data_IF_126830787132
#
_entry.id   IF_126830787132
#
_cell.length_a   1.000
_cell.length_b   1.000
_cell.length_c   1.000
_cell.angle_alpha   90.00
_cell.angle_beta   90.00
_cell.angle_gamma   90.00
#
_symmetry.space_group_name_H-M   'P 1'
#
loop_
_entity.id
_entity.type
_entity.pdbx_description
1 polymer ?
#
# COMPACT_ATOMS: atom_id res chain seq x y z
N UNK A 1 -37.11 4.83 13.93
CA UNK A 1 -36.09 6.14 13.93
C UNK A 1 -35.68 6.50 12.14
N UNK A 2 -35.90 7.49 11.34
CA UNK A 2 -35.39 7.12 10.14
C UNK A 2 -33.96 7.08 9.46
N UNK A 3 -33.39 6.60 8.86
CA UNK A 3 -32.10 6.35 8.22
C UNK A 3 -30.92 7.78 8.14
N UNK A 4 -32.14 8.67 8.07
CA UNK A 4 -32.41 9.95 7.36
C UNK A 4 -31.33 10.91 8.69
N UNK A 5 -32.13 10.25 9.81
CA UNK A 5 -31.93 11.36 11.20
C UNK A 5 -30.52 10.96 11.44
N UNK A 6 -30.27 9.56 11.32
CA UNK A 6 -28.94 8.81 11.52
C UNK A 6 -27.52 9.50 11.04
N UNK A 7 -27.76 9.63 9.33
CA UNK A 7 -26.90 10.54 8.66
C UNK A 7 -26.61 11.50 9.14
N UNK A 8 -27.98 12.58 9.26
CA UNK A 8 -27.76 14.28 9.53
C UNK A 8 -26.74 14.10 10.91
N UNK A 9 -27.00 13.29 12.01
CA UNK A 9 -26.46 12.97 13.29
C UNK A 9 -25.06 12.68 12.91
N UNK A 10 -24.34 11.64 12.25
CA UNK A 10 -23.18 11.76 11.77
C UNK A 10 -22.80 12.74 11.06
N UNK A 11 -23.16 13.69 10.15
CA UNK A 11 -22.78 15.10 9.54
C UNK A 11 -22.85 15.52 10.66
N UNK A 12 -23.61 16.39 11.46
CA UNK A 12 -23.48 17.43 12.31
C UNK A 12 -21.95 16.90 13.66
N UNK A 13 -21.55 16.06 13.53
CA UNK A 13 -20.96 15.70 14.44
C UNK A 13 -19.19 15.67 13.75
N UNK A 14 -19.28 15.66 12.84
CA UNK A 14 -18.10 15.98 11.73
C UNK A 14 -17.43 17.11 12.12
N UNK A 15 -18.26 18.45 11.66
CA UNK A 15 -17.45 19.41 11.92
C UNK A 15 -16.90 20.12 13.68
N UNK A 16 -17.78 19.19 14.82
CA UNK A 16 -17.44 19.63 16.03
C UNK A 16 -16.12 18.98 17.10
N UNK A 17 -15.72 17.80 15.88
CA UNK A 17 -14.25 17.09 15.68
C UNK A 17 -13.40 18.17 15.32
N UNK A 18 -13.56 18.82 14.28
CA UNK A 18 -12.13 19.59 13.63
C UNK A 18 -12.48 20.96 14.06
N UNK A 19 -13.21 21.37 14.99
CA UNK A 19 -12.82 22.88 16.22
C UNK A 19 -12.68 22.06 17.60
N UNK A 20 -11.86 21.18 18.07
CA UNK A 20 -11.13 20.66 18.94
C UNK A 20 -9.49 20.85 18.94
N UNK A 21 -9.14 21.80 17.69
CA UNK A 21 -7.77 21.77 17.31
C UNK A 21 -7.54 22.89 18.40
N UNK A 22 -6.54 22.58 19.41
CA UNK A 22 -6.31 23.25 20.74
C UNK A 22 -4.80 23.36 20.29
N UNK A 23 -5.07 24.95 19.94
CA UNK A 23 -3.51 25.70 19.78
C UNK A 23 -2.79 25.84 20.74
N UNK A 24 -2.52 24.52 21.51
CA UNK A 24 -1.43 24.74 22.72
C UNK A 24 -0.21 23.47 22.25
N UNK A 25 0.86 24.15 22.19
CA UNK A 25 2.36 23.42 21.95
C UNK A 25 2.53 22.46 23.10
N UNK A 26 1.47 21.50 23.23
CA UNK A 26 1.65 20.28 24.54
C UNK A 26 2.20 19.26 23.55
N UNK A 27 3.64 19.11 23.94
CA UNK A 27 4.55 17.95 23.88
C UNK A 27 3.76 16.84 23.40
N UNK A 28 3.71 16.60 22.27
CA UNK A 28 2.65 15.28 21.91
C UNK A 28 3.26 14.15 23.11
N UNK A 29 2.56 13.16 23.21
CA UNK A 29 3.42 12.00 24.00
C UNK A 29 3.83 11.02 22.71
N UNK A 30 4.76 11.25 22.64
CA UNK A 30 5.96 10.68 21.76
C UNK A 30 6.18 8.74 22.15
N UNK A 31 6.17 7.62 21.93
CA UNK A 31 7.35 7.10 22.20
C UNK A 31 8.35 6.86 21.05
N UNK A 32 9.30 6.84 22.47
CA UNK A 32 11.00 6.55 21.65
C UNK A 32 11.28 5.52 21.48
N UNK A 33 11.23 4.65 20.01
CA UNK A 33 11.18 3.11 19.99
C UNK A 33 12.20 2.72 19.76
N UNK A 34 13.28 3.48 20.20
CA UNK A 34 14.49 2.58 21.33
C UNK A 34 14.56 1.93 22.29
N UNK A 35 13.65 2.21 23.30
CA UNK A 35 13.45 1.91 24.19
C UNK A 35 12.15 0.72 24.13
N UNK A 36 12.17 0.13 22.93
CA UNK A 36 11.58 -1.08 22.89
C UNK A 36 12.13 -2.54 22.67
N UNK A 37 12.03 -3.63 23.41
CA UNK A 37 12.28 -4.60 23.14
C UNK A 37 12.21 -5.42 21.82
N UNK A 38 13.04 -6.00 21.18
CA UNK A 38 12.44 -6.61 19.96
C UNK A 38 11.71 -7.70 19.84
N UNK A 39 10.91 -8.07 21.07
CA UNK A 39 10.10 -8.77 20.53
C UNK A 39 8.60 -8.45 20.78
N UNK A 40 8.27 -7.02 20.66
CA UNK A 40 7.77 -6.30 19.86
C UNK A 40 7.22 -6.58 18.82
N UNK A 41 8.19 -6.69 18.10
CA UNK A 41 7.90 -7.30 16.49
C UNK A 41 7.23 -8.93 16.46
N UNK A 42 7.22 -9.92 17.20
CA UNK A 42 6.41 -11.03 17.14
C UNK A 42 4.98 -11.05 16.15
N UNK A 43 3.83 -9.99 17.03
CA UNK A 43 3.17 -9.73 16.43
C UNK A 43 2.54 -9.33 15.05
N UNK A 44 3.93 -8.56 14.64
CA UNK A 44 4.14 -8.30 13.37
C UNK A 44 4.57 -9.27 12.62
N UNK A 45 5.51 -10.28 12.95
CA UNK A 45 6.19 -11.30 12.01
C UNK A 45 4.72 -12.22 12.07
N UNK A 46 3.98 -12.12 12.98
CA UNK A 46 3.44 -13.65 12.84
C UNK A 46 1.76 -13.08 12.50
N UNK A 47 1.46 -12.02 11.95
CA UNK A 47 0.69 -11.67 11.09
C UNK A 47 1.06 -12.11 9.46
N UNK A 48 2.30 -11.38 9.14
CA UNK A 48 3.27 -11.50 7.95
C UNK A 48 3.19 -12.76 7.56
N UNK A 49 3.66 -13.97 8.66
CA UNK A 49 3.24 -15.60 8.43
C UNK A 49 2.07 -15.98 7.91
N UNK A 50 0.95 -15.23 8.40
CA UNK A 50 -0.07 -15.86 8.60
C UNK A 50 -0.91 -15.52 6.93
N UNK A 51 -0.09 -14.70 6.64
CA UNK A 51 -0.55 -13.65 5.41
C UNK A 51 0.04 -14.62 4.15
N UNK A 52 1.08 -14.74 4.51
CA UNK A 52 1.93 -15.66 3.42
C UNK A 52 1.45 -17.11 3.28
N UNK A 53 1.25 -17.75 4.47
CA UNK A 53 0.98 -19.22 4.54
C UNK A 53 -0.44 -19.98 4.87
N UNK A 54 -1.13 -18.89 5.46
CA UNK A 54 -2.57 -19.64 5.40
C UNK A 54 -3.15 -20.12 3.89
N UNK A 55 -3.28 -18.75 3.25
CA UNK A 55 -3.70 -19.01 2.02
C UNK A 55 -3.30 -19.76 0.77
N UNK A 56 -1.63 -20.34 1.54
CA UNK A 56 -1.04 -21.63 0.68
C UNK A 56 -1.74 -22.97 1.33
N UNK A 57 -1.68 -23.07 2.48
CA UNK A 57 -1.89 -24.57 2.83
C UNK A 57 -3.60 -25.04 3.58
N UNK A 58 -4.30 -23.66 4.18
CA UNK A 58 -5.51 -24.06 4.30
C UNK A 58 -6.02 -22.47 3.95
N UNK A 59 -6.60 -22.59 2.36
CA UNK A 59 -7.04 -21.46 1.75
C UNK A 59 -8.66 -21.55 2.26
N UNK A 60 -9.65 -22.42 2.22
CA UNK A 60 -11.51 -22.38 2.91
C UNK A 60 -11.06 -21.45 4.21
N UNK A 61 -10.13 -21.98 5.28
CA UNK A 61 -10.12 -21.41 6.21
C UNK A 61 -9.46 -20.59 6.84
N UNK A 62 -8.57 -19.61 5.90
CA UNK A 62 -7.90 -18.33 5.69
C UNK A 62 -9.00 -17.30 5.02
N UNK A 63 -9.63 -17.51 4.09
CA UNK A 63 -11.06 -16.93 3.77
C UNK A 63 -11.62 -16.20 4.78
N UNK A 64 -12.40 -17.44 5.77
CA UNK A 64 -13.23 -17.26 6.57
C UNK A 64 -12.83 -16.31 8.26
N UNK A 65 -11.23 -16.81 8.01
CA UNK A 65 -11.16 -16.61 9.38
C UNK A 65 -9.78 -15.22 9.50
N UNK A 66 -9.87 -14.71 8.29
CA UNK A 66 -8.97 -13.73 8.03
C UNK A 66 -8.57 -12.88 9.23
N UNK A 67 -9.95 -12.18 9.31
CA UNK A 67 -10.25 -10.93 10.39
C UNK A 67 -10.26 -11.49 11.64
N UNK A 68 -10.52 -12.54 11.91
CA UNK A 68 -10.50 -13.38 13.48
C UNK A 68 -8.23 -13.17 13.47
N UNK A 69 -8.32 -13.85 12.87
CA UNK A 69 -6.74 -13.81 12.73
C UNK A 69 -5.96 -12.27 12.99
N UNK A 70 -6.03 -11.88 12.25
CA UNK A 70 -5.77 -10.11 11.67
C UNK A 70 -5.81 -9.21 13.54
N UNK A 71 -7.54 -9.67 13.77
CA UNK A 71 -7.58 -9.12 15.17
C UNK A 71 -6.88 -9.79 16.26
N UNK A 72 -6.38 -10.82 16.10
CA UNK A 72 -6.37 -11.93 17.06
C UNK A 72 -4.51 -10.87 17.48
N UNK A 73 -3.87 -10.88 16.57
CA UNK A 73 -2.52 -10.50 15.84
C UNK A 73 -2.23 -8.91 16.70
N UNK A 74 -3.31 -7.97 16.22
CA UNK A 74 -3.82 -6.51 16.58
C UNK A 74 -3.93 -6.55 18.20
N UNK A 75 -4.54 -7.45 18.76
CA UNK A 75 -4.92 -7.27 20.13
C UNK A 75 -3.38 -7.80 21.23
N UNK A 76 -3.04 -9.11 20.41
CA UNK A 76 -1.87 -9.34 20.82
C UNK A 76 -0.22 -8.14 20.88
N UNK A 77 -0.48 -7.32 20.14
CA UNK A 77 0.24 -6.00 20.39
C UNK A 77 -0.40 -5.14 20.97
N UNK A 78 -1.67 -4.50 20.83
CA UNK A 78 -2.36 -3.49 21.61
C UNK A 78 -2.60 -3.56 23.15
N UNK A 79 -3.15 -4.84 23.37
CA UNK A 79 -3.24 -5.14 25.02
C UNK A 79 -2.01 -4.87 26.04
N UNK A 80 -0.99 -5.93 25.41
CA UNK A 80 0.53 -5.81 26.72
C UNK A 80 1.04 -3.93 26.45
N UNK A 81 1.07 -3.47 24.80
CA UNK A 81 1.68 -2.15 24.81
C UNK A 81 0.52 -1.30 26.16
N UNK A 82 -0.64 -1.51 25.86
CA UNK A 82 -2.08 -0.51 26.71
C UNK A 82 -1.17 -1.19 28.24
N UNK A 83 -1.13 -2.23 28.60
CA UNK A 83 -0.82 -2.27 30.02
C UNK A 83 0.90 -1.62 30.24
N UNK A 84 1.69 -1.80 29.25
CA UNK A 84 3.04 -0.70 29.74
C UNK A 84 3.20 0.70 29.47
N UNK A 85 2.66 1.59 28.45
CA UNK A 85 2.34 2.66 28.15
C UNK A 85 1.40 3.56 28.56
N UNK A 86 0.41 2.32 29.07
CA UNK A 86 -0.78 3.18 29.58
C UNK A 86 -1.69 3.64 28.32
N UNK A 87 -2.99 3.98 28.84
CA UNK A 87 -4.17 4.06 27.92
C UNK A 87 -3.92 5.72 26.89
N UNK A 88 -3.26 6.73 27.51
CA UNK A 88 -3.19 7.89 26.93
C UNK A 88 -2.42 7.92 25.94
N UNK A 89 -1.12 7.51 25.99
CA UNK A 89 -0.65 6.74 25.09
C UNK A 89 -0.80 6.07 23.47
N UNK A 90 -1.00 4.99 24.60
CA UNK A 90 -1.59 4.03 23.25
C UNK A 90 -2.91 4.67 22.23
N UNK A 91 -4.02 5.33 23.04
CA UNK A 91 -4.75 5.96 21.97
C UNK A 91 -4.19 6.85 21.38
N UNK A 92 -3.14 8.16 21.82
CA UNK A 92 -2.91 8.30 20.57
C UNK A 92 -1.88 7.96 20.17
N UNK A 93 -1.10 7.13 19.64
CA UNK A 93 -0.08 6.30 18.47
C UNK A 93 -1.05 6.00 18.20
N UNK A 94 -1.90 5.12 17.90
CA UNK A 94 -3.38 4.28 17.75
C UNK A 94 -3.82 5.34 16.26
N UNK A 95 -4.12 6.51 17.49
CA UNK A 95 -5.18 7.44 16.46
C UNK A 95 -4.16 8.04 15.92
N UNK A 96 -2.88 8.53 15.57
CA UNK A 96 -2.00 9.25 15.22
C UNK A 96 -1.15 8.28 13.57
N UNK A 97 -1.10 7.21 13.88
CA UNK A 97 -0.43 5.67 12.95
C UNK A 97 -2.13 6.12 12.11
N UNK A 98 -3.37 5.64 12.25
CA UNK A 98 -4.87 5.37 11.89
C UNK A 98 -4.63 6.94 10.74
N UNK A 99 -4.44 7.66 11.26
CA UNK A 99 -4.93 9.28 10.48
C UNK A 99 -3.92 9.75 9.92
N UNK A 100 -3.03 9.70 9.77
CA UNK A 100 -1.55 10.70 9.75
C UNK A 100 -0.92 9.57 9.16
N UNK A 101 -1.00 8.22 9.20
CA UNK A 101 -0.39 7.04 8.00
C UNK A 101 -1.27 6.24 7.19
N UNK A 102 -2.12 5.49 7.59
CA UNK A 102 -2.95 4.69 7.29
C UNK A 102 -4.28 5.27 6.41
N UNK A 103 -4.46 6.05 6.85
CA UNK A 103 -6.20 6.79 6.12
C UNK A 103 -5.75 7.63 4.46
N UNK A 104 -4.02 8.02 5.30
CA UNK A 104 -3.98 9.02 3.46
C UNK A 104 -3.64 7.55 2.61
N UNK A 105 -2.61 6.54 3.13
CA UNK A 105 -2.23 5.61 2.08
C UNK A 105 -3.34 4.69 1.51
N UNK A 106 -4.67 4.37 2.16
CA UNK A 106 -5.63 4.07 1.94
C UNK A 106 -6.77 5.02 0.70
N UNK A 107 -6.40 6.14 0.92
CA UNK A 107 -6.67 7.24 0.17
C UNK A 107 -6.11 7.62 -1.24
N UNK A 108 -4.59 7.24 -0.52
CA UNK A 108 -4.12 7.23 -2.26
C UNK A 108 -4.31 5.92 -3.12
N UNK A 109 -3.88 4.59 -2.64
CA UNK A 109 -4.79 3.87 -3.05
C UNK A 109 -5.72 3.63 -3.79
N UNK A 110 -6.81 3.90 -3.25
CA UNK A 110 -8.40 4.14 -3.30
C UNK A 110 -8.34 5.36 -4.99
N UNK A 111 -7.33 6.59 -4.47
CA UNK A 111 -7.60 7.32 -6.18
C UNK A 111 -6.97 6.42 -7.15
N UNK A 112 -5.66 6.14 -7.22
CA UNK A 112 -4.88 5.06 -7.77
C UNK A 112 -6.00 4.23 -8.64
N UNK A 113 -6.42 3.16 -7.82
CA UNK A 113 -7.57 2.38 -8.10
C UNK A 113 -8.40 2.75 -9.03
N UNK A 114 -9.10 3.72 -8.73
CA UNK A 114 -9.75 4.38 -9.29
C UNK A 114 -9.47 5.39 -10.70
N UNK A 115 -8.62 5.66 -11.01
CA UNK A 115 -7.95 6.36 -12.47
C UNK A 115 -7.47 4.96 -13.28
N UNK A 116 -6.48 4.43 -11.94
CA UNK A 116 -5.75 3.44 -13.35
C UNK A 116 -6.92 2.64 -13.37
N UNK A 117 -7.84 2.00 -12.71
CA UNK A 117 -9.05 0.47 -13.46
C UNK A 117 -10.06 0.86 -14.22
N UNK A 118 -9.93 2.60 -14.23
CA UNK A 118 -11.15 3.06 -15.38
C UNK A 118 -10.80 3.37 -16.57
N UNK A 119 -9.46 3.02 -16.82
CA UNK A 119 -8.73 3.33 -18.16
C UNK A 119 -8.91 2.19 -18.73
N UNK A 120 -9.56 1.79 -19.98
CA UNK A 120 -9.42 0.74 -20.76
C UNK A 120 -9.09 0.96 -22.00
N UNK A 121 -7.86 0.87 -21.93
CA UNK A 121 -6.82 0.74 -23.76
C UNK A 121 -7.58 -0.45 -24.64
N UNK A 122 -8.09 0.00 -25.91
CA UNK A 122 -8.77 -0.75 -26.57
C UNK A 122 -7.52 -0.34 -28.26
N UNK A 123 -7.87 -1.14 -28.69
CA UNK A 123 -6.48 -1.58 -29.80
C UNK A 123 -6.27 -3.31 -30.32
N UNK A 124 -5.45 -3.50 -31.43
CA UNK A 124 -4.98 -4.53 -31.90
C UNK A 124 -3.73 -4.19 -32.17
N UNK A 125 -2.95 -4.85 -30.73
CA UNK A 125 -1.62 -4.90 -30.90
C UNK A 125 -1.27 -5.76 -31.11
N UNK A 126 0.20 -6.47 -32.30
CA UNK A 126 0.48 -7.79 -32.62
C UNK A 126 1.44 -7.76 -31.42
N UNK A 127 1.73 -9.03 -30.69
CA UNK A 127 2.65 -9.07 -29.78
C UNK A 127 4.05 -9.94 -30.62
N UNK A 128 4.54 -8.59 -31.11
CA UNK A 128 6.19 -9.05 -31.84
C UNK A 128 7.18 -8.87 -30.36
N UNK A 129 8.28 -9.61 -30.71
CA UNK A 129 9.28 -9.03 -29.41
C UNK A 129 9.93 -7.60 -29.02
N UNK A 130 9.49 -6.90 -30.19
CA UNK A 130 10.28 -5.48 -29.66
C UNK A 130 8.90 -4.80 -29.39
N UNK A 131 7.40 -5.07 -29.35
CA UNK A 131 6.39 -4.23 -29.06
C UNK A 131 6.26 -4.50 -27.58
N UNK A 132 6.06 -6.09 -27.32
CA UNK A 132 6.47 -6.29 -25.67
C UNK A 132 7.56 -5.72 -24.91
N UNK A 133 8.81 -5.59 -26.01
CA UNK A 133 9.81 -5.35 -24.85
C UNK A 133 9.63 -3.67 -24.49
N UNK A 134 8.85 -3.32 -25.81
CA UNK A 134 8.34 -1.37 -25.74
C UNK A 134 7.26 -1.25 -24.47
N UNK A 135 6.22 -2.15 -24.27
CA UNK A 135 5.11 -1.95 -23.43
C UNK A 135 5.64 -2.34 -22.25
N UNK A 136 6.55 -2.90 -21.87
CA UNK A 136 7.26 -3.79 -20.72
C UNK A 136 8.27 -2.17 -20.24
N UNK A 137 8.88 -1.71 -21.39
CA UNK A 137 9.58 -0.15 -20.99
C UNK A 137 8.99 0.67 -20.36
N UNK A 138 7.52 1.09 -21.39
CA UNK A 138 7.00 2.16 -20.80
C UNK A 138 6.47 2.02 -19.57
N UNK A 139 5.77 0.17 -19.47
CA UNK A 139 5.48 0.07 -17.89
C UNK A 139 6.26 0.77 -16.74
N UNK A 140 7.40 0.66 -16.79
CA UNK A 140 8.40 0.42 -15.63
C UNK A 140 8.77 2.27 -15.78
N UNK A 141 8.30 2.63 -16.56
CA UNK A 141 8.36 4.20 -16.29
C UNK A 141 7.18 5.12 -15.64
N UNK A 142 5.93 4.21 -16.59
CA UNK A 142 4.60 4.94 -15.72
C UNK A 142 4.74 4.62 -14.44
N UNK A 143 5.36 3.39 -14.09
CA UNK A 143 4.81 2.87 -12.87
C UNK A 143 5.42 3.56 -11.79
N UNK A 144 6.73 4.74 -12.09
CA UNK A 144 6.96 6.14 -10.87
C UNK A 144 6.47 6.58 -10.83
N UNK A 145 5.24 7.08 -12.20
CA UNK A 145 4.59 8.09 -11.73
C UNK A 145 2.75 7.60 -11.41
N UNK A 146 2.17 6.72 -12.05
CA UNK A 146 1.27 6.11 -11.49
C UNK A 146 1.17 5.12 -10.88
N UNK A 147 2.25 4.87 -9.93
CA UNK A 147 2.11 3.26 -8.82
C UNK A 147 2.20 2.48 -9.93
N UNK A 148 2.93 1.25 -9.32
CA UNK A 148 2.99 -0.05 -9.85
C UNK A 148 2.03 -0.83 -9.81
N UNK A 149 0.91 -0.43 -8.70
CA UNK A 149 -0.68 -1.09 -8.98
C UNK A 149 -1.00 -0.39 -10.40
N UNK A 150 -1.18 0.99 -10.40
CA UNK A 150 -1.65 1.85 -11.50
C UNK A 150 -1.28 1.36 -13.15
N UNK A 151 0.13 1.26 -13.12
CA UNK A 151 0.57 0.77 -14.44
C UNK A 151 0.61 -0.50 -15.00
N UNK A 152 0.29 -1.69 -13.84
CA UNK A 152 0.29 -2.76 -13.95
C UNK A 152 -1.10 -3.10 -14.10
N UNK A 153 -1.90 -2.36 -13.87
CA UNK A 153 -3.52 -2.65 -13.98
C UNK A 153 -3.97 -2.11 -15.73
N UNK A 154 -3.64 -0.78 -15.84
CA UNK A 154 -3.67 -0.04 -17.39
C UNK A 154 -3.06 -1.26 -18.56
N UNK A 155 -1.82 -2.14 -18.08
CA UNK A 155 -1.51 -2.86 -19.75
C UNK A 155 -1.03 -4.26 -19.12
N UNK A 156 -1.28 -5.13 -17.92
CA UNK A 156 -1.29 -6.16 -18.35
C UNK A 156 -2.64 -6.95 -18.89
N UNK A 157 -3.39 -5.70 -18.82
CA UNK A 157 -4.45 -6.54 -20.37
C UNK A 157 -4.22 -6.30 -21.59
N UNK A 158 -3.60 -5.54 -22.08
CA UNK A 158 -3.29 -5.65 -23.17
C UNK A 158 -1.93 -6.17 -23.89
N UNK A 159 -1.44 -6.09 -22.91
CA UNK A 159 -0.43 -6.95 -22.86
C UNK A 159 -0.73 -8.55 -22.83
N UNK A 160 -1.58 -8.89 -22.53
CA UNK A 160 -2.23 -10.73 -22.28
C UNK A 160 -2.80 -11.15 -23.82
N UNK A 161 -3.32 -9.74 -24.23
CA UNK A 161 -4.50 -10.01 -25.59
C UNK A 161 -3.37 -9.76 -26.90
N UNK A 162 -2.40 -9.18 -26.93
CA UNK A 162 -1.69 -8.79 -27.83
C UNK A 162 -1.02 -10.35 -27.83
N UNK A 163 -0.69 -11.36 -26.91
CA UNK A 163 0.22 -12.78 -26.78
C UNK A 163 -0.57 -13.56 -26.49
N UNK A 164 -1.78 -13.54 -26.74
CA UNK A 164 -2.96 -14.74 -26.80
C UNK A 164 -2.31 -16.20 -27.45
N UNK A 165 -2.32 -15.32 -28.60
CA UNK A 165 -1.83 -16.43 -29.57
C UNK A 165 -0.31 -17.09 -29.24
N UNK A 166 0.61 -16.94 -28.83
CA UNK A 166 1.62 -17.44 -28.22
C UNK A 166 1.35 -18.71 -27.70
N UNK A 167 2.02 -19.78 -28.12
CA UNK A 167 2.27 -21.22 -27.48
C UNK A 167 3.09 -20.85 -25.74
N UNK A 168 4.25 -19.83 -26.23
CA UNK A 168 5.21 -19.41 -24.95
C UNK A 168 5.09 -18.12 -24.44
N UNK A 169 4.57 -17.77 -23.53
CA UNK A 169 3.89 -16.20 -23.32
C UNK A 169 4.18 -16.15 -21.57
N UNK A 170 4.64 -16.92 -20.97
CA UNK A 170 4.95 -16.71 -19.71
C UNK A 170 5.93 -15.61 -19.15
N UNK A 171 7.45 -15.95 -19.74
CA UNK A 171 7.92 -15.12 -19.68
C UNK A 171 8.28 -13.73 -19.84
N UNK A 172 7.07 -13.10 -20.77
CA UNK A 172 6.55 -12.06 -20.85
C UNK A 172 5.53 -11.31 -19.78
N UNK A 173 5.06 -12.41 -19.16
CA UNK A 173 4.10 -11.79 -17.66
C UNK A 173 5.40 -11.71 -16.50
N UNK A 174 6.24 -12.46 -16.42
CA UNK A 174 7.16 -12.37 -15.15
C UNK A 174 8.00 -11.40 -15.26
N UNK A 175 8.76 -11.15 -16.76
CA UNK A 175 8.90 -9.39 -16.93
C UNK A 175 8.52 -8.49 -16.78
N UNK A 176 6.94 -8.63 -16.97
CA UNK A 176 6.37 -7.77 -16.68
C UNK A 176 5.81 -7.40 -15.34
N UNK A 177 5.97 -8.29 -14.43
CA UNK A 177 5.70 -8.74 -12.94
C UNK A 177 6.58 -7.65 -12.16
N UNK A 178 8.13 -8.15 -12.72
CA UNK A 178 9.58 -7.44 -12.09
C UNK A 178 9.69 -6.34 -12.26
N UNK A 179 9.80 -5.80 -13.68
CA UNK A 179 9.91 -4.74 -14.47
C UNK A 179 8.95 -3.57 -13.39
N UNK A 180 7.58 -4.02 -14.21
CA UNK A 180 6.57 -2.94 -14.19
C UNK A 180 5.82 -3.12 -12.76
N UNK A 181 5.82 -4.01 -11.89
CA UNK A 181 4.69 -4.11 -10.77
C UNK A 181 5.88 -4.58 -9.40
N UNK A 182 7.23 -4.16 -9.94
CA UNK A 182 8.10 -4.20 -8.80
C UNK A 182 8.92 -3.15 -8.77
N UNK A 183 10.05 -3.37 -9.84
CA UNK A 183 11.03 -2.28 -9.68
C UNK A 183 10.94 -0.56 -10.07
N UNK A 184 10.04 -0.80 -11.24
CA UNK A 184 9.33 0.38 -11.96
C UNK A 184 8.60 1.44 -10.95
N UNK A 185 8.21 1.26 -9.41
CA UNK A 185 7.58 1.75 -8.16
C UNK A 185 9.03 2.62 -8.19
N UNK A 186 10.33 2.41 -8.22
CA UNK A 186 10.83 3.35 -7.03
C UNK A 186 11.41 4.57 -7.11
N UNK A 187 11.50 4.77 -8.11
CA UNK A 187 11.86 6.72 -8.13
C UNK A 187 10.75 7.46 -7.67
N UNK A 188 9.49 7.29 -7.28
CA UNK A 188 8.95 8.37 -6.28
C UNK A 188 7.90 7.46 -5.35
N UNK A 189 7.86 8.30 -4.41
CA UNK A 189 6.82 7.66 -2.81
C UNK A 189 5.67 7.39 -3.36
N UNK A 190 4.90 7.51 -4.65
CA UNK A 190 3.94 7.10 -5.15
C UNK A 190 3.68 5.96 -5.46
N UNK A 191 4.89 5.19 -5.86
CA UNK A 191 5.12 3.85 -6.57
C UNK A 191 5.33 2.59 -5.80
N UNK A 192 5.13 2.65 -4.70
CA UNK A 192 5.08 1.18 -3.78
C UNK A 192 4.96 1.75 -2.59
N UNK A 193 4.54 1.02 -1.83
CA UNK A 193 3.52 1.45 -0.36
C UNK A 193 4.84 2.20 0.66
N UNK A 194 5.51 1.36 0.84
CA UNK A 194 7.08 1.58 1.46
C UNK A 194 7.45 2.70 1.73
N UNK A 195 7.47 3.29 0.03
CA UNK A 195 8.26 4.77 0.12
C UNK A 195 7.02 5.70 0.20
N UNK A 196 5.73 5.76 -0.22
CA UNK A 196 5.19 6.50 0.67
C UNK A 196 4.55 6.21 2.15
N UNK A 197 5.09 5.51 2.57
CA UNK A 197 5.04 5.98 4.24
C UNK A 197 6.53 6.45 4.59
N UNK A 198 7.39 6.40 3.90
CA UNK A 198 8.40 6.55 4.14
C UNK A 198 8.30 8.59 4.01
N UNK A 199 7.47 8.85 2.73
CA UNK A 199 7.47 10.47 2.72
C UNK A 199 6.48 10.88 3.80
N UNK A 200 5.75 10.22 4.04
CA UNK A 200 4.68 10.71 5.30
C UNK A 200 5.11 10.57 6.84
N UNK A 201 6.34 9.73 6.86
CA UNK A 201 7.62 10.04 7.84
C UNK A 201 8.85 11.33 7.61
N UNK A 202 8.10 11.82 6.35
CA UNK A 202 9.16 13.16 6.56
C UNK A 202 10.12 12.89 5.68
N UNK A 203 10.06 12.19 5.09
CA UNK A 203 11.51 11.84 3.38
C UNK A 203 11.30 12.74 2.52
N UNK A 204 12.23 13.31 2.01
CA UNK A 204 11.81 14.41 0.91
C UNK A 204 11.06 13.44 -0.51
N UNK A 205 10.62 14.04 -0.99
CA UNK A 205 10.16 13.47 -2.36
C UNK A 205 10.99 12.73 -3.22
N UNK A 206 11.57 13.95 -3.82
CA UNK A 206 12.48 13.64 -4.19
C UNK A 206 13.72 12.93 -3.87
N UNK A 207 14.08 11.75 -2.99
CA UNK A 207 14.64 11.43 -2.38
C UNK A 207 15.22 10.12 -2.58
N UNK A 208 13.97 9.21 -2.71
CA UNK A 208 13.83 8.64 -3.72
C UNK A 208 14.52 7.95 -5.51
N UNK A 209 14.11 9.59 -5.92
CA UNK A 209 14.55 9.68 -7.46
C UNK A 209 16.49 9.26 -7.06
N UNK A 210 16.80 10.06 -6.43
CA UNK A 210 17.98 10.63 -6.51
C UNK A 210 18.57 9.48 -5.77
N UNK A 211 18.17 8.47 -4.45
CA UNK A 211 18.93 7.05 -4.16
C UNK A 211 18.22 6.02 -4.85
N UNK A 212 17.43 5.87 -5.51
CA UNK A 212 16.97 4.55 -6.66
C UNK A 212 17.37 4.82 -7.85
N UNK A 213 17.52 5.57 -8.51
CA UNK A 213 17.95 6.02 -9.58
C UNK A 213 18.98 4.97 -10.24
N UNK A 214 20.11 5.03 -9.85
CA UNK A 214 20.98 4.20 -10.32
C UNK A 214 20.68 2.37 -9.84
N UNK A 215 20.30 2.39 -8.62
CA UNK A 215 19.73 0.65 -8.47
C UNK A 215 18.53 0.53 -9.51
N UNK A 216 17.62 1.06 -10.00
CA UNK A 216 16.70 0.78 -10.52
C UNK A 216 17.53 0.56 -12.27
N UNK A 217 18.19 1.98 -12.62
CA UNK A 217 18.99 1.48 -14.20
C UNK A 217 19.62 0.39 -14.71
N UNK A 218 20.20 -0.42 -13.09
CA UNK A 218 21.31 -0.97 -13.17
C UNK A 218 19.81 -2.51 -13.52
N UNK A 219 18.93 -2.53 -12.69
CA UNK A 219 18.28 -3.57 -12.98
C UNK A 219 17.17 -3.72 -14.00
N UNK A 220 16.56 -2.35 -14.69
CA UNK A 220 15.77 -2.50 -16.12
C UNK A 220 16.80 -2.55 -16.91
N UNK A 221 17.96 -2.01 -17.03
CA UNK A 221 19.04 -2.07 -18.76
C UNK A 221 20.17 -3.09 -18.44
#
# INVERSE_FOLDING_TARGET
MSKHKIFSFILAILPAITLAGNNGYSIAPHLSGENLSIFWIIPFIGILLSIAVFPLVLPRFWHYHFGKISFFWAILFIFPFLLKEGWKITLYELLHVGFLEYLPFIILLLALFTISGGVRLTGSLVGTPMLNTLIISIGTVLASWMGTTGAAMLLIRPLLRANAWRRKKVHIIIFFIFLVANIGGSLTPLGDPPLFLGFLKGVDFFWTTTAMLKPMLFMVF
#
